data_IF_460128420619
#
_entry.id   IF_460128420619
#
_cell.length_a   1.000
_cell.length_b   1.000
_cell.length_c   1.000
_cell.angle_alpha   90.00
_cell.angle_beta   90.00
_cell.angle_gamma   90.00
#
_symmetry.space_group_name_H-M   'P 1'
#
loop_
_entity.id
_entity.type
_entity.pdbx_description
1 polymer ?
#
# COMPACT_ATOMS: atom_id res chain seq x y z
N UNK A 1 0.25 5.80 22.52
CA UNK A 1 -0.57 4.55 21.79
C UNK A 1 -0.56 4.02 20.34
N UNK A 2 0.48 2.70 20.22
CA UNK A 2 0.84 2.48 19.13
C UNK A 2 -0.38 1.60 17.83
N UNK A 3 -0.99 1.83 17.39
CA UNK A 3 -2.07 1.73 16.39
C UNK A 3 -1.40 0.33 15.37
N UNK A 4 -2.03 -0.55 15.49
CA UNK A 4 -1.47 -2.07 14.75
C UNK A 4 -2.53 -1.90 13.87
N UNK A 5 -1.98 -2.11 12.26
CA UNK A 5 -2.73 -2.55 11.27
C UNK A 5 -2.81 -4.29 11.19
N UNK A 6 -3.64 -5.15 11.23
CA UNK A 6 -3.14 -6.37 10.86
C UNK A 6 -3.27 -6.56 9.53
N UNK A 7 -1.92 -6.81 9.22
CA UNK A 7 -1.87 -7.18 7.39
C UNK A 7 -2.74 -8.13 6.71
N UNK A 8 -3.60 -8.87 7.27
CA UNK A 8 -4.64 -9.68 6.42
C UNK A 8 -5.95 -9.10 6.21
N UNK A 9 -5.98 -8.03 7.04
CA UNK A 9 -7.48 -6.96 6.32
C UNK A 9 -6.61 -5.99 4.95
N UNK A 10 -5.74 -6.67 5.01
CA UNK A 10 -4.94 -5.42 3.29
C UNK A 10 -5.25 -6.92 2.25
N UNK A 11 -6.23 -6.54 1.27
CA UNK A 11 -6.12 -7.31 -0.21
C UNK A 11 -4.54 -7.58 -0.50
N UNK A 12 -4.38 -9.12 -0.93
CA UNK A 12 -3.52 -9.38 -1.39
C UNK A 12 -2.70 -8.40 -2.43
N UNK A 13 -3.49 -8.33 -3.37
CA UNK A 13 -3.16 -7.51 -4.53
C UNK A 13 -2.07 -6.27 -4.41
N UNK A 14 -3.11 -5.42 -3.22
CA UNK A 14 -2.00 -4.44 -2.70
C UNK A 14 -0.97 -4.75 -1.85
N UNK A 15 -0.68 -5.61 -1.47
CA UNK A 15 0.85 -6.61 -0.59
C UNK A 15 1.54 -6.84 -2.10
N UNK A 16 1.09 -7.64 -2.99
CA UNK A 16 1.44 -7.56 -4.22
C UNK A 16 2.60 -6.38 -4.98
N UNK A 17 1.73 -5.20 -5.08
CA UNK A 17 2.12 -4.26 -5.09
C UNK A 17 3.19 -3.50 -4.51
N UNK A 18 3.08 -3.39 -3.15
CA UNK A 18 3.55 -3.15 -2.47
C UNK A 18 4.84 -4.00 -2.57
N UNK A 19 5.39 -5.25 -2.69
CA UNK A 19 6.11 -5.79 -2.83
C UNK A 19 6.99 -5.76 -3.91
N UNK A 20 6.31 -5.38 -4.88
CA UNK A 20 7.24 -5.54 -6.59
C UNK A 20 7.97 -3.87 -6.14
N UNK A 21 6.95 -3.07 -5.61
CA UNK A 21 7.66 -1.44 -5.87
C UNK A 21 8.19 -1.79 -4.69
N UNK A 22 8.97 -2.38 -3.21
CA UNK A 22 9.88 -2.64 -2.91
C UNK A 22 11.01 -3.46 -3.03
N UNK A 23 10.78 -4.64 -4.06
CA UNK A 23 12.06 -4.94 -4.70
C UNK A 23 12.70 -4.36 -5.81
N UNK A 24 11.72 -3.33 -6.40
CA UNK A 24 12.83 -2.34 -7.79
C UNK A 24 13.19 -1.70 -6.70
N UNK A 25 13.29 -1.03 -5.27
CA UNK A 25 14.23 -0.43 -4.51
C UNK A 25 13.01 1.15 -3.77
N UNK A 26 12.06 0.81 -4.14
CA UNK A 26 11.35 1.72 -3.83
C UNK A 26 10.81 1.79 -2.22
N UNK A 27 10.39 2.39 -1.22
CA UNK A 27 9.85 2.15 0.07
C UNK A 27 8.29 2.89 -0.18
N UNK A 28 7.47 1.88 -0.70
CA UNK A 28 6.07 1.82 -0.54
C UNK A 28 5.28 1.88 0.82
N UNK A 29 4.23 2.95 0.88
CA UNK A 29 3.55 2.13 2.36
C UNK A 29 2.19 2.95 1.65
N UNK A 30 1.52 1.51 2.40
CA UNK A 30 -0.47 2.07 2.54
C UNK A 30 -0.49 3.28 2.69
N UNK A 31 -1.69 4.13 2.59
CA UNK A 31 -1.72 5.68 2.76
C UNK A 31 -3.43 5.84 2.77
N UNK A 32 -3.66 6.74 3.20
CA UNK A 32 -4.90 7.55 3.47
C UNK A 32 -5.92 7.20 4.07
N UNK A 33 -7.65 7.04 3.37
CA UNK A 33 -8.67 6.60 3.77
C UNK A 33 -8.41 5.15 4.84
N UNK A 34 -7.84 4.51 3.55
CA UNK A 34 -8.08 2.76 3.93
C UNK A 34 -7.13 2.09 5.06
N UNK A 35 -6.24 3.10 5.12
CA UNK A 35 -5.37 2.74 7.12
C UNK A 35 -6.09 3.36 7.85
N UNK A 36 -7.11 4.95 7.87
CA UNK A 36 -8.39 4.92 8.55
C UNK A 36 -9.39 3.96 9.57
N UNK A 37 -9.60 3.13 7.60
CA UNK A 37 -10.99 2.20 7.69
C UNK A 37 -10.74 1.00 8.33
N UNK A 38 -9.48 0.54 8.09
CA UNK A 38 -9.12 -0.83 8.93
C UNK A 38 -8.82 -0.54 10.44
N UNK A 39 -8.05 0.64 11.05
CA UNK A 39 -8.04 0.58 12.24
C UNK A 39 -9.63 1.35 13.04
N UNK A 40 -10.18 1.52 12.34
CA UNK A 40 -11.85 1.71 12.53
C UNK A 40 -12.45 0.36 12.27
N UNK A 41 -12.27 -0.42 12.18
CA UNK A 41 -12.90 -1.89 11.46
C UNK A 41 -13.86 -1.75 10.36
N UNK A 42 -13.61 -0.51 9.58
CA UNK A 42 -14.57 -0.83 8.19
C UNK A 42 -13.54 -0.98 7.48
N UNK A 43 -14.19 -1.33 6.49
CA UNK A 43 -13.75 -2.09 4.81
C UNK A 43 -13.47 -0.66 4.39
N UNK A 44 -12.74 -0.45 3.70
CA UNK A 44 -12.02 0.40 2.63
C UNK A 44 -12.45 0.33 1.77
N UNK A 45 -12.62 1.86 1.18
CA UNK A 45 -13.42 1.19 -0.73
C UNK A 45 -12.85 1.28 -2.01
N UNK A 46 -11.42 1.85 -1.55
CA UNK A 46 -9.84 1.97 -1.99
C UNK A 46 -8.63 1.54 -1.56
N UNK A 47 -7.62 1.93 -2.01
CA UNK A 47 -6.59 0.92 -1.58
C UNK A 47 -5.22 2.28 -2.19
N UNK A 48 -4.50 3.60 -1.62
CA UNK A 48 -3.70 4.28 -1.86
C UNK A 48 -2.42 3.75 -1.68
N UNK A 49 -1.24 3.74 -2.25
CA UNK A 49 0.27 3.42 -2.04
C UNK A 49 1.02 4.44 -2.39
N UNK A 50 1.45 5.01 -1.74
CA UNK A 50 2.49 6.34 -1.53
C UNK A 50 4.03 5.54 -1.84
N UNK A 51 4.99 6.06 -2.41
CA UNK A 51 6.58 5.58 -2.81
C UNK A 51 7.52 6.33 -3.34
N UNK A 52 8.24 6.49 -2.92
CA UNK A 52 9.59 7.66 -3.51
C UNK A 52 10.20 7.14 -4.83
N UNK A 53 9.14 6.64 -5.30
CA UNK A 53 9.38 6.37 -7.29
C UNK A 53 9.19 7.72 -7.98
N UNK A 54 9.90 7.67 -8.96
CA UNK A 54 9.34 8.88 -10.05
C UNK A 54 8.42 8.20 -11.15
N UNK A 55 7.51 8.61 -11.79
CA UNK A 55 6.69 8.04 -12.49
C UNK A 55 6.71 7.28 -13.55
N UNK A 56 7.90 7.78 -14.35
CA UNK A 56 8.22 6.44 -15.37
C UNK A 56 9.24 5.43 -15.10
N UNK A 57 9.96 5.35 -13.14
CA UNK A 57 10.27 3.91 -13.07
C UNK A 57 9.20 3.35 -12.53
N UNK A 58 7.88 3.78 -11.98
CA UNK A 58 6.74 2.98 -11.63
C UNK A 58 6.16 2.43 -12.96
N UNK A 59 6.03 3.26 -14.25
CA UNK A 59 5.57 2.73 -15.47
C UNK A 59 6.16 1.61 -16.19
N UNK A 60 7.68 2.17 -15.92
CA UNK A 60 8.55 0.62 -16.25
C UNK A 60 8.21 -0.58 -15.77
N UNK A 61 7.70 -0.61 -14.21
CA UNK A 61 7.92 -2.01 -13.44
C UNK A 61 6.44 -2.58 -13.92
N UNK A 62 5.22 -1.27 -14.29
CA UNK A 62 3.71 -2.26 -14.51
C UNK A 62 3.65 -2.13 -16.16
N UNK A 63 3.51 -3.22 -16.75
CA UNK A 63 3.05 -2.54 -18.05
C UNK A 63 1.70 -2.39 -18.60
#
# INVERSE_FOLDING_TARGET
MQAHVDPQKIPFKVRAIASALRESGGRPFIVGGSVRDVLLEKTPSDWDIAVNLDPEEILGLFP
#
